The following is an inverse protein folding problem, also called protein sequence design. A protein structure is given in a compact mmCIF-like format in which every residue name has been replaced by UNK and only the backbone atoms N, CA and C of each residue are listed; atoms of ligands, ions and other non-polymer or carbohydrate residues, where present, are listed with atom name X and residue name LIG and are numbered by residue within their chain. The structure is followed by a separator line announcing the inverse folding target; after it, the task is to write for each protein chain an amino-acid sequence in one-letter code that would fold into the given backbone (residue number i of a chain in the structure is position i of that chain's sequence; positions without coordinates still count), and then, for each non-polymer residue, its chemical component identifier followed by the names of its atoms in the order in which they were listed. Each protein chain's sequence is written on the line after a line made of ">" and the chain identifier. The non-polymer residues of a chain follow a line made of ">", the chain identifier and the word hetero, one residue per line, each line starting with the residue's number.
data_IF_568630792816
#
_entry.id   IF_568630792816
#
_cell.length_a   1.000
_cell.length_b   1.000
_cell.length_c   1.000
_cell.angle_alpha   90.00
_cell.angle_beta   90.00
_cell.angle_gamma   90.00
#
_symmetry.space_group_name_H-M   'P 1'
#
loop_
_entity.id
_entity.type
_entity.pdbx_description
1 polymer ?
#
# COMPACT_ATOMS: atom_id res chain seq x y z
N UNK A 1 22.79 -23.16 1.95
CA UNK A 1 22.75 -22.24 3.27
C UNK A 1 22.82 -20.94 2.75
N UNK A 2 21.50 -20.35 2.86
CA UNK A 2 21.48 -18.71 2.64
C UNK A 2 21.30 -17.86 3.31
N UNK A 3 22.02 -16.74 3.12
CA UNK A 3 21.99 -15.69 4.62
C UNK A 3 20.44 -15.12 4.87
N UNK A 4 20.44 -15.63 6.12
CA UNK A 4 19.48 -14.30 7.09
C UNK A 4 19.46 -12.80 7.37
N UNK A 5 19.79 -11.81 6.51
CA UNK A 5 19.74 -10.17 6.59
C UNK A 5 18.69 -10.22 5.61
N UNK A 6 17.81 -9.36 6.18
CA UNK A 6 16.69 -8.58 5.55
C UNK A 6 15.21 -9.05 5.64
N UNK A 7 14.53 -9.53 6.04
CA UNK A 7 13.45 -10.22 6.25
C UNK A 7 12.35 -8.70 7.32
N UNK A 8 12.74 -7.99 6.59
CA UNK A 8 11.33 -7.17 7.14
C UNK A 8 10.01 -6.99 5.67
N UNK A 9 9.42 -8.01 5.44
CA UNK A 9 8.45 -8.41 4.94
C UNK A 9 7.23 -8.60 5.87
N UNK A 10 6.22 -7.50 6.15
CA UNK A 10 4.74 -7.33 6.96
C UNK A 10 4.49 -9.34 6.45
N UNK A 11 5.09 -10.42 6.64
CA UNK A 11 4.41 -11.82 6.63
C UNK A 11 3.63 -12.42 7.92
N UNK A 12 2.35 -11.73 7.28
CA UNK A 12 1.12 -12.69 8.31
C UNK A 12 0.07 -12.70 7.47
N UNK A 13 -0.66 -13.08 6.45
CA UNK A 13 -1.97 -14.16 7.11
C UNK A 13 -2.03 -15.86 6.22
N UNK A 14 -0.74 -16.04 5.52
CA UNK A 14 -0.40 -17.05 5.32
C UNK A 14 0.85 -17.15 4.71
N UNK A 15 1.49 -18.37 4.84
CA UNK A 15 2.79 -18.39 4.70
C UNK A 15 3.62 -18.15 3.22
N UNK A 16 2.51 -17.77 2.48
CA UNK A 16 3.11 -17.87 1.36
C UNK A 16 2.26 -16.09 0.65
N UNK A 17 2.12 -15.26 1.29
CA UNK A 17 1.01 -14.20 0.84
C UNK A 17 2.57 -13.08 1.64
N UNK A 18 2.47 -11.92 0.63
CA UNK A 18 3.16 -11.02 0.98
C UNK A 18 2.51 -9.88 0.17
N UNK A 19 2.55 -8.66 1.00
CA UNK A 19 1.71 -7.22 0.81
C UNK A 19 2.52 -6.14 0.79
N UNK A 20 2.60 -5.19 -0.17
CA UNK A 20 3.13 -4.12 -0.26
C UNK A 20 2.66 -3.23 -1.11
N UNK A 21 3.37 -2.02 -0.69
CA UNK A 21 2.78 -0.90 -1.07
C UNK A 21 3.45 -1.10 -2.83
N UNK A 22 2.79 -1.07 -3.92
CA UNK A 22 2.69 -1.20 -4.77
C UNK A 22 3.73 -0.07 -5.78
N UNK A 23 5.07 -0.91 -5.86
CA UNK A 23 6.32 0.44 -6.71
C UNK A 23 5.98 0.02 -8.17
N UNK A 24 5.44 0.93 -9.39
CA UNK A 24 5.16 0.88 -10.43
C UNK A 24 5.30 2.04 -11.51
N UNK A 25 6.05 2.02 -12.42
CA UNK A 25 6.12 2.81 -13.10
C UNK A 25 5.21 3.20 -14.04
N UNK A 26 4.45 4.33 -14.08
CA UNK A 26 3.44 4.88 -14.92
C UNK A 26 3.62 5.27 -16.29
N UNK A 27 2.53 4.87 -17.53
CA UNK A 27 2.91 5.02 -18.93
C UNK A 27 3.78 6.27 -19.91
N UNK A 28 4.09 7.13 -18.56
CA UNK A 28 5.32 8.33 -19.02
C UNK A 28 6.50 8.04 -18.44
N UNK A 29 7.02 6.82 -17.91
CA UNK A 29 8.45 6.35 -17.50
C UNK A 29 8.41 7.48 -16.47
N UNK A 30 7.56 7.47 -15.51
CA UNK A 30 7.93 8.80 -14.40
C UNK A 30 8.33 7.45 -13.06
N UNK A 31 9.08 7.48 -12.27
CA UNK A 31 9.00 6.50 -11.48
C UNK A 31 8.02 7.34 -10.35
N UNK A 32 6.72 6.96 -10.70
CA UNK A 32 6.22 7.41 -9.54
C UNK A 32 5.78 6.43 -8.90
N UNK A 33 5.61 6.68 -6.84
CA UNK A 33 5.37 5.62 -6.11
C UNK A 33 3.51 5.24 -6.33
N UNK A 34 2.78 4.35 -6.98
CA UNK A 34 1.22 4.77 -6.95
C UNK A 34 0.59 4.89 -6.08
N UNK A 35 0.68 6.45 -5.95
CA UNK A 35 -0.46 6.89 -4.77
C UNK A 35 -1.19 6.07 -3.65
N UNK A 36 -0.30 5.21 -3.01
CA UNK A 36 -0.64 4.67 -1.63
C UNK A 36 -1.46 3.00 -2.21
N UNK A 37 -1.43 2.73 -3.44
CA UNK A 37 -1.46 1.08 -4.24
C UNK A 37 -1.35 0.14 -3.41
N UNK A 38 -1.62 -0.65 -2.99
CA UNK A 38 -1.13 -2.07 -2.33
C UNK A 38 -1.57 -3.28 -3.20
N UNK A 39 -0.26 -4.05 -3.72
CA UNK A 39 -0.49 -5.20 -3.98
C UNK A 39 -0.59 -6.08 -3.25
N UNK A 40 -1.06 -7.50 -2.84
CA UNK A 40 -0.79 -8.73 -2.73
C UNK A 40 -0.32 -9.65 -3.33
N UNK A 41 1.18 -10.25 -3.39
CA UNK A 41 1.28 -11.39 -4.05
C UNK A 41 1.90 -12.90 -3.43
N UNK A 42 1.53 -14.10 -4.31
CA UNK A 42 2.23 -14.64 -4.23
C UNK A 42 3.95 -14.93 -3.68
N UNK A 43 3.93 -15.18 -2.59
CA UNK A 43 5.45 -15.26 -1.79
C UNK A 43 6.33 -16.58 -2.84
N UNK A 44 6.13 -17.94 -2.98
CA UNK A 44 6.89 -18.50 -3.92
C UNK A 44 7.16 -18.17 -5.49
N UNK A 45 5.61 -17.56 -6.01
CA UNK A 45 6.01 -17.09 -7.53
C UNK A 45 5.52 -15.96 -7.95
N UNK A 46 5.64 -15.27 -7.48
CA UNK A 46 5.24 -13.49 -7.39
C UNK A 46 4.70 -13.07 -8.05
N UNK A 47 3.46 -14.06 -8.42
CA UNK A 47 2.28 -13.95 -8.69
C UNK A 47 1.12 -12.95 -8.04
N UNK A 48 0.55 -12.06 -8.72
CA UNK A 48 -0.21 -11.20 -8.01
C UNK A 48 -1.82 -11.96 -7.62
N UNK A 49 -1.71 -11.65 -6.68
CA UNK A 49 -3.48 -12.09 -6.06
C UNK A 49 -4.75 -11.22 -5.85
N UNK A 50 -4.18 -9.76 -5.92
CA UNK A 50 -4.67 -8.79 -5.55
C UNK A 50 -4.25 -7.30 -5.72
N UNK A 51 -5.12 -6.46 -5.97
CA UNK A 51 -4.72 -4.85 -6.01
C UNK A 51 -5.58 -4.35 -5.88
N UNK A 52 -5.29 -3.43 -4.86
CA UNK A 52 -5.95 -2.05 -3.87
C UNK A 52 -5.72 -0.73 -4.68
N UNK A 53 -6.41 -0.06 -5.37
CA UNK A 53 -6.35 1.60 -6.11
C UNK A 53 -6.66 2.30 -4.93
N UNK A 54 -6.63 2.81 -4.15
CA UNK A 54 -7.13 4.46 -2.97
C UNK A 54 -7.52 5.37 -4.16
N UNK A 55 -7.73 5.28 -5.86
CA UNK A 55 -7.96 6.53 -6.77
C UNK A 55 -7.35 8.04 -6.07
N UNK A 56 -6.20 8.21 -5.26
CA UNK A 56 -5.77 9.57 -4.78
C UNK A 56 -5.61 10.19 -6.13
N UNK A 57 -6.20 11.78 -6.24
CA UNK A 57 -6.21 12.59 -7.39
C UNK A 57 -5.08 12.91 -7.42
N UNK A 58 -4.22 12.90 -8.41
CA UNK A 58 -2.74 13.33 -8.83
C UNK A 58 -2.32 14.61 -7.94
N UNK A 59 -3.49 15.95 -7.75
CA UNK A 59 -3.13 17.22 -7.01
C UNK A 59 -3.01 16.95 -5.57
N UNK A 60 -2.84 15.77 -5.02
CA UNK A 60 -2.32 15.74 -3.78
C UNK A 60 -0.71 15.17 -3.97
N UNK A 61 -0.01 15.15 -4.75
CA UNK A 61 1.14 15.20 -4.96
C UNK A 61 1.96 15.89 -4.48
N UNK A 62 1.81 17.12 -4.69
CA UNK A 62 2.29 18.19 -4.44
C UNK A 62 2.17 18.82 -3.19
N UNK A 63 1.44 17.84 -2.86
CA UNK A 63 1.44 18.74 -0.89
C UNK A 63 2.27 17.35 -0.63
N UNK A 64 3.11 16.85 -0.90
CA UNK A 64 4.11 15.75 -0.22
C UNK A 64 5.38 17.03 -0.25
N UNK A 65 6.12 16.74 0.49
CA UNK A 65 7.55 17.24 0.46
C UNK A 65 8.73 16.51 -0.18
N UNK A 66 8.79 15.10 -0.17
CA UNK A 66 9.62 15.12 0.21
C UNK A 66 9.61 13.40 -1.08
N UNK A 67 9.03 13.66 -2.22
CA UNK A 67 8.42 12.29 -3.03
C UNK A 67 7.04 12.23 -2.48
N UNK A 68 6.24 11.39 -3.26
CA UNK A 68 4.89 10.47 -2.66
C UNK A 68 5.03 9.20 -2.14
N UNK A 69 6.12 8.93 -1.41
CA UNK A 69 6.18 8.01 -0.02
C UNK A 69 5.18 7.56 0.11
N UNK A 70 5.74 5.91 0.65
CA UNK A 70 4.04 4.85 1.38
C UNK A 70 5.51 4.21 1.63
N UNK A 71 5.68 4.30 3.32
CA UNK A 71 6.39 3.56 3.98
C UNK A 71 5.85 1.80 4.72
N UNK A 72 4.99 1.49 3.15
CA UNK A 72 4.50 0.03 3.65
C UNK A 72 3.02 0.24 4.54
N UNK A 73 3.18 -1.06 4.82
CA UNK A 73 1.10 -1.50 5.44
C UNK A 73 1.89 -1.92 6.74
N UNK A 74 0.54 -2.10 7.36
CA UNK A 74 0.38 -2.95 8.61
C UNK A 74 -0.80 -3.93 8.71
N UNK A 75 -0.50 -5.22 8.99
CA UNK A 75 -1.22 -6.14 8.55
C UNK A 75 -1.44 -6.83 10.40
N UNK A 76 -2.41 -6.78 10.59
CA UNK A 76 -3.11 -7.58 11.91
C UNK A 76 -4.75 -7.97 11.73
N UNK A 77 -4.77 -9.29 12.37
CA UNK A 77 -6.36 -9.67 12.69
C UNK A 77 -7.20 -9.68 11.09
N UNK A 78 -6.47 -10.44 10.25
CA UNK A 78 -7.22 -10.42 8.88
C UNK A 78 -7.45 -9.52 8.02
N UNK A 79 -6.63 -8.54 8.63
CA UNK A 79 -6.54 -7.07 7.54
C UNK A 79 -5.31 -6.38 7.45
N UNK A 80 -5.20 -5.65 6.57
CA UNK A 80 -4.10 -4.90 5.84
C UNK A 80 -4.99 -3.13 6.13
N UNK A 81 -3.74 -2.62 7.01
CA UNK A 81 -4.09 -1.57 7.03
C UNK A 81 -2.81 -0.18 6.25
N UNK A 82 -3.39 0.70 5.52
CA UNK A 82 -2.51 1.18 4.79
C UNK A 82 -3.13 2.67 4.79
N UNK A 83 -2.09 3.69 4.81
CA UNK A 83 -2.45 5.13 5.31
C UNK A 83 -2.22 5.76 3.37
N UNK A 84 -3.14 6.16 3.46
CA UNK A 84 -2.99 7.25 1.97
C UNK A 84 -2.08 8.57 1.76
N UNK A 85 -1.75 8.83 0.95
CA UNK A 85 -1.46 10.25 0.56
C UNK A 85 -2.21 11.55 0.78
N UNK A 86 -3.65 11.35 0.45
CA UNK A 86 -5.20 12.03 0.84
C UNK A 86 -4.99 11.83 2.09
N UNK A 87 -4.42 11.27 3.30
CA UNK A 87 -5.36 11.55 4.47
C UNK A 87 -5.90 10.55 4.89
N UNK A 88 -6.23 9.49 3.65
CA UNK A 88 -7.27 8.64 4.56
C UNK A 88 -6.29 7.51 5.30
N UNK A 89 -7.04 6.84 6.44
CA UNK A 89 -6.54 5.19 6.64
C UNK A 89 -7.82 4.51 5.92
N UNK A 90 -7.05 3.39 5.88
CA UNK A 90 -7.74 2.49 5.25
C UNK A 90 -7.89 1.06 5.30
N UNK A 91 -8.31 0.15 5.71
CA UNK A 91 -8.52 -1.26 6.36
C UNK A 91 -8.90 -2.19 5.35
N UNK A 92 -8.27 -2.98 4.70
CA UNK A 92 -8.71 -3.74 3.61
C UNK A 92 -8.71 -5.36 4.39
N UNK A 93 -9.71 -6.04 3.53
CA UNK A 93 -9.54 -7.80 4.32
C UNK A 93 -8.38 -8.38 3.46
N UNK A 94 -7.50 -9.21 4.40
CA UNK A 94 -6.19 -9.46 3.71
C UNK A 94 -6.20 -10.58 2.49
N UNK A 95 -7.77 -11.41 2.73
CA UNK A 95 -7.79 -12.40 1.15
C UNK A 95 -8.04 -11.83 -0.01
N UNK A 96 -9.01 -10.99 -0.37
CA UNK A 96 -9.38 -10.51 -0.95
C UNK A 96 -9.39 -8.90 -1.37
N UNK A 97 -8.72 -7.77 -0.50
CA UNK A 97 -8.19 -6.55 -0.93
C UNK A 97 -9.13 -6.03 -0.73
N UNK A 98 -10.62 -6.62 -0.19
CA UNK A 98 -11.98 -5.83 -0.44
C UNK A 98 -11.81 -4.56 1.02
N UNK A 99 -12.41 -3.44 0.67
CA UNK A 99 -12.83 -2.41 1.74
C UNK A 99 -13.65 -2.86 2.72
N UNK A 100 -13.22 -3.03 3.81
CA UNK A 100 -13.98 -3.29 5.06
C UNK A 100 -14.75 -2.18 5.48
N UNK A 101 -13.55 -0.73 5.75
CA UNK A 101 -14.06 0.38 6.19
C UNK A 101 -12.79 1.48 5.54
N UNK A 102 -13.08 2.82 5.61
CA UNK A 102 -12.23 3.76 5.27
C UNK A 102 -12.56 5.38 6.46
N UNK A 103 -11.45 6.02 6.77
CA UNK A 103 -11.64 7.07 7.76
C UNK A 103 -10.77 7.85 7.08
N UNK A 104 -11.35 9.40 7.49
CA UNK A 104 -10.63 10.29 7.07
C UNK A 104 -9.88 11.01 8.42
N UNK A 105 -9.04 11.16 8.27
CA UNK A 105 -7.84 11.50 9.23
C UNK A 105 -7.41 12.67 9.16
N UNK A 106 -7.52 13.48 7.92
CA UNK A 106 -7.31 15.21 8.22
C UNK A 106 -8.53 15.23 9.16
N UNK A 107 -8.39 16.54 9.72
CA UNK A 107 -9.37 17.39 10.58
C UNK A 107 -10.08 18.70 10.05
N UNK A 108 -9.27 19.19 8.89
CA UNK A 108 -8.98 19.92 7.83
C UNK A 108 -8.68 19.84 6.38
N UNK A 109 -9.77 19.28 5.70
CA UNK A 109 -9.02 19.16 4.03
C UNK A 109 -8.73 20.47 3.04
N UNK A 110 -9.11 21.82 3.56
CA UNK A 110 -8.92 22.51 2.82
C UNK A 110 -7.42 23.47 3.53
N UNK A 111 -6.90 22.63 4.21
CA UNK A 111 -5.27 23.28 4.85
C UNK A 111 -4.23 22.11 4.42
N UNK A 112 -4.28 21.94 2.89
CA UNK A 112 -3.71 21.20 2.26
C UNK A 112 -3.15 21.88 1.43
#
# INVERSE_FOLDING_TARGET
>A
MMDRKGLWAAACVWMTMIVQPAAGQDAEHTHYSPLSKVTAANVRTGRELWVFDPKVAGAWARKACCDVVNRGVAVSNGNVYVGTVDGYLVALNARDGRVKWRVDTLTDRSRG
#
